data_IF_284082146138
#
_entry.id   IF_284082146138
#
_cell.length_a   1.000
_cell.length_b   1.000
_cell.length_c   1.000
_cell.angle_alpha   90.00
_cell.angle_beta   90.00
_cell.angle_gamma   90.00
#
_symmetry.space_group_name_H-M   'P 1'
#
loop_
_entity.id
_entity.type
_entity.pdbx_description
1 polymer ?
#
# COMPACT_ATOMS: atom_id res chain seq x y z
N UNK A 1 14.67 12.93 -42.38
CA UNK A 1 14.75 12.73 -41.26
C UNK A 1 13.80 11.77 -40.71
N UNK A 2 13.51 10.40 -41.19
CA UNK A 2 12.41 9.44 -41.09
C UNK A 2 12.06 9.15 -39.07
N UNK A 3 11.37 9.46 -38.74
CA UNK A 3 11.42 9.30 -37.35
C UNK A 3 10.62 7.72 -37.22
N UNK A 4 11.30 6.68 -36.91
CA UNK A 4 11.02 5.19 -36.94
C UNK A 4 10.33 5.51 -35.24
N UNK A 5 8.64 5.14 -35.24
CA UNK A 5 8.06 4.74 -34.26
C UNK A 5 8.40 3.85 -33.94
N UNK A 6 9.38 3.01 -32.59
CA UNK A 6 9.46 1.85 -31.85
C UNK A 6 8.20 1.12 -31.41
N UNK A 7 7.34 0.55 -31.86
CA UNK A 7 5.94 -0.35 -31.61
C UNK A 7 6.69 -0.51 -29.87
N UNK A 8 6.03 -0.27 -28.94
CA UNK A 8 5.82 -0.97 -27.57
C UNK A 8 6.42 -2.73 -27.54
N UNK A 9 7.06 -3.31 -26.91
CA UNK A 9 7.25 -4.78 -26.78
C UNK A 9 6.30 -5.51 -26.83
N UNK A 10 5.99 -6.68 -27.74
CA UNK A 10 5.13 -7.86 -27.45
C UNK A 10 5.31 -8.14 -26.18
N UNK A 11 3.54 -7.98 -25.55
CA UNK A 11 3.85 -8.45 -24.30
C UNK A 11 3.56 -10.35 -24.82
N UNK A 12 4.35 -10.90 -24.08
CA UNK A 12 4.63 -12.52 -24.17
C UNK A 12 3.27 -13.07 -24.12
N UNK A 13 2.94 -13.68 -24.67
CA UNK A 13 2.00 -14.56 -24.78
C UNK A 13 2.43 -15.87 -23.32
N UNK A 14 1.28 -15.75 -22.56
CA UNK A 14 1.02 -16.41 -21.11
C UNK A 14 0.94 -17.79 -21.86
N UNK A 15 1.76 -18.75 -22.51
CA UNK A 15 1.99 -19.69 -22.90
C UNK A 15 1.81 -20.98 -21.60
N UNK A 16 0.84 -21.30 -21.31
CA UNK A 16 0.26 -22.53 -20.68
C UNK A 16 -0.97 -22.81 -19.96
N UNK A 17 -1.80 -21.77 -19.71
CA UNK A 17 -2.84 -21.87 -18.64
C UNK A 17 -4.16 -20.61 -20.09
N UNK A 18 -5.17 -21.86 -20.60
CA UNK A 18 -6.09 -21.16 -20.62
C UNK A 18 -7.08 -20.47 -19.84
N UNK A 19 -7.08 -19.15 -19.98
CA UNK A 19 -8.44 -18.82 -19.20
C UNK A 19 -9.88 -19.26 -19.01
N UNK A 20 -10.35 -19.81 -18.35
CA UNK A 20 -11.57 -19.86 -18.37
C UNK A 20 -12.46 -18.96 -17.32
N UNK A 21 -13.97 -18.34 -18.51
CA UNK A 21 -14.57 -17.19 -17.82
C UNK A 21 -15.12 -18.03 -16.59
N UNK A 22 -15.37 -17.35 -15.45
CA UNK A 22 -16.05 -17.36 -14.31
C UNK A 22 -17.76 -17.66 -14.34
N UNK A 23 -18.54 -18.32 -13.43
CA UNK A 23 -19.64 -18.19 -13.67
C UNK A 23 -20.27 -16.98 -13.11
N UNK A 24 -20.65 -15.63 -13.32
CA UNK A 24 -21.49 -14.30 -13.61
C UNK A 24 -21.77 -14.38 -11.67
N UNK A 25 -22.75 -15.58 -11.12
CA UNK A 25 -22.64 -15.51 -9.53
C UNK A 25 -21.85 -15.95 -9.02
N UNK A 26 -20.57 -16.23 -9.21
CA UNK A 26 -19.49 -16.76 -8.60
C UNK A 26 -18.24 -15.79 -8.19
N UNK A 27 -18.00 -14.97 -9.22
CA UNK A 27 -16.96 -13.94 -8.86
C UNK A 27 -17.12 -12.58 -7.96
N UNK A 28 -18.25 -12.39 -6.86
CA UNK A 28 -17.92 -12.14 -6.03
C UNK A 28 -17.48 -13.03 -4.91
N UNK A 29 -17.86 -14.12 -5.06
CA UNK A 29 -17.95 -15.08 -3.90
C UNK A 29 -16.22 -15.51 -4.34
N UNK A 30 -15.60 -15.50 -5.11
CA UNK A 30 -14.11 -16.21 -5.66
C UNK A 30 -13.22 -14.94 -5.08
N UNK A 31 -14.01 -13.57 -5.17
CA UNK A 31 -12.69 -12.55 -4.84
C UNK A 31 -13.12 -12.00 -3.56
N UNK A 32 -14.01 -12.49 -2.86
CA UNK A 32 -14.44 -12.43 -1.09
C UNK A 32 -13.09 -12.28 -0.50
N UNK A 33 -12.62 -11.00 0.09
CA UNK A 33 -11.59 -10.42 0.82
C UNK A 33 -10.18 -10.35 -0.01
N UNK A 34 -10.56 -10.16 -0.93
CA UNK A 34 -9.39 -10.06 -1.93
C UNK A 34 -8.32 -8.93 -1.25
N UNK A 35 -8.40 -7.54 -0.21
CA UNK A 35 -7.86 -6.56 0.25
C UNK A 35 -7.31 -7.55 1.61
N UNK A 36 -7.45 -8.43 1.35
CA UNK A 36 -6.99 -9.15 3.17
C UNK A 36 -5.57 -10.23 3.18
N UNK A 37 -4.82 -9.64 3.88
CA UNK A 37 -3.68 -10.16 3.59
C UNK A 37 -3.34 -11.40 3.67
N UNK A 38 -4.34 -12.77 4.32
CA UNK A 38 -4.14 -14.09 4.04
C UNK A 38 -4.91 -14.20 3.05
N UNK A 39 -5.59 -13.43 1.67
CA UNK A 39 -6.46 -14.09 0.67
C UNK A 39 -5.19 -14.48 -0.53
N UNK A 40 -5.74 -15.88 -0.99
CA UNK A 40 -4.74 -16.42 -2.36
C UNK A 40 -5.07 -16.83 -3.62
N UNK A 41 -4.43 -15.53 -4.33
CA UNK A 41 -5.94 -15.92 -5.45
C UNK A 41 -5.30 -16.96 -6.11
N UNK A 42 -6.47 -17.96 -6.50
CA UNK A 42 -6.77 -19.34 -7.72
C UNK A 42 -5.58 -19.15 -8.73
N UNK A 43 -5.89 -20.00 -9.56
CA UNK A 43 -4.85 -20.07 -10.82
C UNK A 43 -5.60 -19.13 -11.75
N UNK A 44 -6.86 -19.07 -12.20
CA UNK A 44 -7.66 -17.90 -13.45
C UNK A 44 -7.74 -16.54 -12.37
N UNK A 45 -7.35 -16.31 -11.26
CA UNK A 45 -7.52 -14.95 -10.74
C UNK A 45 -5.65 -14.59 -11.36
N UNK A 46 -4.93 -15.28 -10.75
CA UNK A 46 -3.52 -14.97 -10.96
C UNK A 46 -3.22 -14.80 -12.50
N UNK A 47 -3.92 -14.96 -13.44
CA UNK A 47 -4.22 -14.42 -14.40
C UNK A 47 -4.42 -13.33 -14.96
N UNK A 48 -5.97 -13.12 -14.41
CA UNK A 48 -6.14 -11.85 -14.38
C UNK A 48 -5.43 -10.57 -13.52
N UNK A 49 -4.82 -11.38 -12.65
CA UNK A 49 -4.01 -10.33 -11.94
C UNK A 49 -2.82 -9.77 -12.15
N UNK A 50 -2.19 -10.91 -13.55
CA UNK A 50 -0.60 -10.32 -14.03
C UNK A 50 -1.16 -9.41 -15.27
N UNK A 51 -2.17 -9.97 -15.87
CA UNK A 51 -2.78 -8.91 -16.90
C UNK A 51 -3.32 -7.37 -16.77
N UNK A 52 -3.99 -7.02 -15.46
CA UNK A 52 -4.23 -6.03 -15.13
C UNK A 52 -3.20 -5.53 -14.52
N UNK A 53 -1.98 -6.20 -14.00
CA UNK A 53 -0.41 -5.64 -13.56
C UNK A 53 -0.04 -4.75 -15.13
N UNK A 54 0.07 -6.07 -15.86
CA UNK A 54 0.83 -5.45 -16.96
C UNK A 54 0.18 -4.31 -17.95
N UNK A 55 -1.31 -3.31 -17.67
CA UNK A 55 -1.96 -2.48 -18.13
C UNK A 55 -1.93 -1.38 -17.27
N UNK A 56 -1.79 -2.04 -16.17
CA UNK A 56 -1.24 -0.29 -14.98
C UNK A 56 0.00 0.05 -15.04
N UNK A 57 1.11 -0.96 -15.59
CA UNK A 57 2.27 -0.46 -16.32
C UNK A 57 2.34 0.28 -17.53
N UNK A 58 1.47 -0.05 -18.58
CA UNK A 58 1.75 0.26 -19.49
C UNK A 58 0.71 1.99 -19.54
N UNK A 59 0.50 2.39 -18.27
CA UNK A 59 0.17 3.87 -18.21
C UNK A 59 -1.53 3.84 -18.28
N UNK A 60 -1.96 2.71 -18.29
CA UNK A 60 -4.03 2.56 -18.46
C UNK A 60 -4.46 2.79 -16.99
N UNK A 61 -4.68 3.88 -16.85
CA UNK A 61 -5.68 4.67 -15.52
C UNK A 61 -7.46 4.10 -15.99
N UNK A 62 -8.23 4.19 -16.88
CA UNK A 62 -9.37 4.11 -17.70
C UNK A 62 -10.31 2.97 -17.18
N UNK A 63 -10.31 2.19 -16.43
CA UNK A 63 -11.44 0.90 -16.17
C UNK A 63 -11.85 0.01 -17.43
N UNK A 64 -12.22 1.23 -18.76
CA UNK A 64 -12.73 0.86 -19.92
C UNK A 64 -11.40 0.41 -20.89
N UNK A 65 -9.98 0.99 -20.94
CA UNK A 65 -8.95 0.61 -21.29
C UNK A 65 -8.23 -0.80 -20.85
N UNK A 66 -8.06 -0.95 -19.41
CA UNK A 66 -7.65 -1.49 -18.32
C UNK A 66 -8.48 -2.83 -19.25
N UNK A 67 -9.86 -3.02 -19.19
CA UNK A 67 -10.10 -4.30 -19.31
C UNK A 67 -10.22 -4.48 -20.81
N UNK A 68 -9.92 -3.59 -22.02
CA UNK A 68 -10.11 -3.92 -23.45
C UNK A 68 -8.54 -4.04 -23.55
N UNK A 69 -7.35 -3.68 -23.13
CA UNK A 69 -6.06 -4.28 -22.76
C UNK A 69 -5.98 -5.76 -22.32
N UNK A 70 -7.43 -6.11 -21.04
CA UNK A 70 -6.76 -7.52 -21.01
C UNK A 70 -7.38 -8.32 -21.44
N UNK A 71 -9.00 -7.99 -22.07
CA UNK A 71 -9.28 -8.93 -23.07
C UNK A 71 -8.65 -9.46 -23.91
N UNK A 72 -7.52 -8.23 -24.75
CA UNK A 72 -7.22 -8.60 -25.74
C UNK A 72 -6.08 -9.42 -25.65
N UNK A 73 -4.86 -9.25 -23.94
CA UNK A 73 -3.94 -9.97 -23.44
C UNK A 73 -4.50 -11.52 -23.53
N UNK A 74 -5.75 -11.51 -22.87
CA UNK A 74 -5.89 -13.21 -22.63
C UNK A 74 -6.98 -13.75 -24.15
N UNK A 75 -7.28 -12.93 -24.69
CA UNK A 75 -7.70 -13.88 -26.19
C UNK A 75 -9.56 -13.85 -25.90
N UNK A 76 -9.64 -13.10 -24.92
CA UNK A 76 -11.20 -13.37 -25.12
C UNK A 76 -11.97 -12.85 -26.47
N UNK A 77 -12.29 -13.75 -27.41
CA UNK A 77 -13.50 -13.41 -28.34
C UNK A 77 -14.46 -11.97 -28.27
N UNK A 78 -14.64 -11.89 -29.15
CA UNK A 78 -16.15 -10.73 -29.21
C UNK A 78 -17.46 -11.65 -28.34
N UNK A 79 -17.29 -12.70 -28.87
CA UNK A 79 -18.51 -13.58 -28.45
C UNK A 79 -18.27 -14.21 -27.02
N UNK A 80 -17.58 -14.57 -26.78
CA UNK A 80 -17.42 -14.63 -24.74
C UNK A 80 -17.51 -13.01 -24.01
N UNK A 81 -17.08 -11.90 -25.18
CA UNK A 81 -17.10 -10.85 -24.46
C UNK A 81 -18.92 -10.33 -24.54
N UNK A 82 -19.51 -10.50 -25.71
CA UNK A 82 -20.66 -10.60 -25.22
C UNK A 82 -21.55 -11.68 -24.54
N UNK A 83 -21.47 -12.71 -24.77
CA UNK A 83 -21.73 -13.83 -23.26
C UNK A 83 -21.57 -13.18 -21.88
N UNK A 84 -20.55 -12.61 -21.59
CA UNK A 84 -20.29 -12.06 -20.52
C UNK A 84 -21.08 -10.90 -19.64
N UNK A 85 -21.18 -9.98 -20.79
CA UNK A 85 -22.23 -9.01 -20.34
C UNK A 85 -23.77 -9.49 -19.77
N UNK A 86 -24.36 -10.28 -20.59
CA UNK A 86 -25.68 -10.79 -20.28
C UNK A 86 -26.14 -10.78 -18.75
N UNK A 87 -25.44 -12.16 -17.97
CA UNK A 87 -25.57 -12.25 -17.07
C UNK A 87 -25.39 -11.35 -15.61
N UNK A 88 -24.50 -10.85 -15.44
CA UNK A 88 -23.88 -9.78 -14.59
C UNK A 88 -24.64 -8.47 -14.56
N UNK A 89 -24.93 -7.84 -15.86
CA UNK A 89 -25.83 -6.52 -15.97
C UNK A 89 -24.83 -5.30 -15.20
N UNK A 90 -23.69 -5.54 -15.11
CA UNK A 90 -23.11 -4.78 -14.80
C UNK A 90 -21.65 -3.83 -15.88
N UNK A 91 -21.27 -2.76 -15.72
CA UNK A 91 -20.16 -2.28 -16.60
C UNK A 91 -19.06 -3.11 -16.90
N UNK A 92 -18.99 -3.37 -18.34
CA UNK A 92 -17.50 -4.49 -18.51
C UNK A 92 -17.88 -6.35 -18.16
N UNK A 93 -19.37 -6.28 -17.74
CA UNK A 93 -20.17 -7.66 -17.12
C UNK A 93 -19.08 -8.50 -16.25
N UNK A 94 -19.11 -10.00 -16.16
CA UNK A 94 -17.96 -10.50 -15.92
C UNK A 94 -17.03 -10.52 -15.44
N UNK A 95 -16.57 -10.39 -16.86
CA UNK A 95 -14.25 -9.92 -17.03
C UNK A 95 -14.29 -8.80 -16.51
N UNK A 96 -14.84 -7.50 -16.60
CA UNK A 96 -15.42 -6.37 -15.96
C UNK A 96 -14.84 -6.62 -14.72
N UNK A 97 -16.05 -7.06 -13.76
CA UNK A 97 -15.75 -7.57 -12.10
C UNK A 97 -14.47 -7.99 -11.70
N UNK A 98 -13.79 -9.44 -12.53
CA UNK A 98 -12.71 -9.70 -12.38
C UNK A 98 -11.65 -8.93 -12.52
N UNK A 99 -11.39 -7.70 -13.64
CA UNK A 99 -10.50 -7.07 -13.63
C UNK A 99 -10.63 -5.70 -12.23
N UNK A 100 -11.46 -5.47 -12.23
CA UNK A 100 -11.80 -4.77 -10.70
C UNK A 100 -11.38 -5.24 -9.43
N UNK A 101 -11.50 -6.79 -8.94
CA UNK A 101 -11.49 -7.16 -8.01
C UNK A 101 -9.73 -7.23 -7.86
N UNK A 102 -9.37 -7.42 -9.20
CA UNK A 102 -7.74 -7.71 -9.46
C UNK A 102 -6.80 -6.47 -8.88
N UNK A 103 -7.50 -5.08 -9.87
CA UNK A 103 -6.90 -4.04 -9.07
C UNK A 103 -7.06 -3.30 -7.85
N UNK A 104 -7.98 -4.11 -6.90
CA UNK A 104 -8.21 -3.50 -5.56
C UNK A 104 -7.45 -4.63 -5.11
N UNK A 105 -7.19 -6.07 -5.54
CA UNK A 105 -5.80 -6.73 -4.33
C UNK A 105 -4.66 -6.37 -5.27
N UNK A 106 -4.31 -5.28 -5.95
CA UNK A 106 -2.85 -5.09 -6.24
C UNK A 106 -2.93 -3.91 -5.51
N UNK A 107 -3.72 -2.87 -5.09
CA UNK A 107 -3.91 -2.00 -4.35
C UNK A 107 -3.86 -2.04 -3.03
N UNK A 108 -4.03 -3.13 -2.46
CA UNK A 108 -4.17 -4.14 -1.18
C UNK A 108 -2.61 -4.50 -0.92
N UNK A 109 -2.10 -4.96 -1.75
CA UNK A 109 -1.08 -5.75 -1.79
C UNK A 109 0.69 -4.46 -1.70
N UNK A 110 0.11 -3.04 -2.54
CA UNK A 110 1.18 -2.26 -2.78
C UNK A 110 0.64 -1.38 -1.15
N UNK A 111 -0.27 -1.16 -0.60
CA UNK A 111 -0.54 -0.74 0.70
C UNK A 111 -0.09 -1.76 1.90
N UNK A 112 0.22 -2.65 1.68
CA UNK A 112 0.26 -3.65 2.95
C UNK A 112 2.14 -3.70 2.60
N UNK A 113 2.73 -3.62 1.84
CA UNK A 113 4.47 -3.74 1.39
C UNK A 113 4.81 -2.36 2.32
N UNK A 114 3.83 -1.12 1.68
CA UNK A 114 4.18 0.09 2.67
C UNK A 114 3.87 0.19 4.12
N UNK A 115 2.89 -0.37 4.70
CA UNK A 115 2.94 -0.63 6.02
C UNK A 115 4.19 -1.64 6.48
N UNK A 116 4.70 -2.40 5.88
CA UNK A 116 5.48 -3.50 6.36
C UNK A 116 6.82 -2.75 6.52
N UNK A 117 6.94 -1.67 5.21
CA UNK A 117 8.08 -1.36 5.55
C UNK A 117 8.11 -0.56 6.29
N UNK A 118 6.91 0.37 6.51
CA UNK A 118 7.15 1.43 8.12
C UNK A 118 6.98 0.75 9.04
N UNK A 119 6.65 -0.50 9.19
CA UNK A 119 6.91 -1.04 10.54
C UNK A 119 8.32 -1.64 10.91
N UNK A 120 8.96 -1.99 9.84
CA UNK A 120 10.12 -2.42 9.92
C UNK A 120 11.45 -1.18 10.17
N UNK A 121 11.01 0.17 9.43
CA UNK A 121 11.51 1.58 10.13
C UNK A 121 11.19 1.76 11.17
N UNK A 122 9.86 1.45 12.00
CA UNK A 122 9.39 2.02 13.33
C UNK A 122 10.21 1.06 14.19
N UNK A 123 10.27 -0.09 14.16
CA UNK A 123 10.29 -0.98 14.91
C UNK A 123 9.89 -0.77 16.22
N UNK A 124 7.79 -0.80 16.50
CA UNK A 124 7.27 -0.99 17.39
C UNK A 124 7.29 -1.41 18.75
N UNK A 125 7.78 -1.02 20.00
CA UNK A 125 7.54 -1.46 21.15
C UNK A 125 6.93 -1.04 22.02
N UNK A 126 6.32 -1.72 23.07
CA UNK A 126 5.46 -1.01 24.49
C UNK A 126 6.55 -0.08 24.78
N UNK A 127 5.42 0.86 25.27
CA UNK A 127 6.40 2.20 26.21
C UNK A 127 7.21 2.80 25.11
N UNK A 128 6.88 2.54 23.79
CA UNK A 128 7.83 3.60 22.99
C UNK A 128 7.58 4.84 22.80
N UNK A 129 7.63 5.86 22.88
CA UNK A 129 7.34 7.85 23.05
C UNK A 129 7.52 7.97 21.17
N UNK A 130 6.42 8.12 21.02
CA UNK A 130 6.41 9.20 19.89
C UNK A 130 5.82 10.81 20.10
N UNK A 131 5.80 11.08 20.86
CA UNK A 131 5.71 12.38 21.25
C UNK A 131 4.47 13.37 20.84
N UNK A 132 4.63 14.33 20.23
CA UNK A 132 3.84 14.98 18.96
C UNK A 132 3.18 14.40 17.75
N UNK A 133 1.91 14.00 17.37
CA UNK A 133 1.52 13.59 16.51
C UNK A 133 0.23 14.13 15.69
N UNK A 134 -0.30 13.87 13.97
CA UNK A 134 -1.76 14.30 14.09
C UNK A 134 -1.99 13.62 13.06
N UNK A 135 -3.11 13.45 13.46
CA UNK A 135 -3.73 12.32 12.59
C UNK A 135 -4.35 13.16 11.06
N UNK A 136 -5.43 12.46 10.03
CA UNK A 136 -5.75 12.95 8.93
C UNK A 136 -6.99 13.90 9.31
N UNK A 137 -7.60 13.88 10.52
CA UNK A 137 -8.09 15.06 11.49
C UNK A 137 -7.74 16.51 11.80
N UNK A 138 -6.39 16.71 11.03
CA UNK A 138 -5.85 17.85 11.39
C UNK A 138 -5.76 18.08 13.08
N UNK A 139 -6.25 17.32 14.31
CA UNK A 139 -6.03 17.56 15.24
C UNK A 139 -4.49 17.36 15.85
N UNK A 140 -4.24 17.98 17.00
CA UNK A 140 -3.05 18.31 17.52
C UNK A 140 -3.00 16.74 18.80
N UNK A 141 -2.27 15.79 18.74
CA UNK A 141 -2.16 14.72 19.90
C UNK A 141 -0.75 15.24 20.13
N UNK A 142 -0.87 14.80 21.73
CA UNK A 142 0.29 15.54 22.15
C UNK A 142 0.66 13.83 23.05
N UNK A 143 2.05 13.47 23.55
CA UNK A 143 2.47 12.43 24.49
C UNK A 143 2.42 11.52 24.03
N UNK A 144 2.06 11.02 22.56
CA UNK A 144 1.51 9.49 21.95
C UNK A 144 2.64 8.28 22.23
N UNK A 145 1.97 7.92 23.05
CA UNK A 145 2.92 6.52 23.42
C UNK A 145 2.33 4.95 22.76
N UNK A 146 3.36 3.87 22.58
CA UNK A 146 2.67 2.49 22.12
C UNK A 146 2.63 2.21 23.45
N UNK A 147 0.90 1.37 23.31
CA UNK A 147 0.56 0.56 25.15
C UNK A 147 0.67 -1.01 24.52
N UNK A 148 0.12 -1.00 23.15
CA UNK A 148 0.03 -2.67 22.74
C UNK A 148 0.60 -2.53 21.28
N UNK A 149 1.59 -4.07 20.96
CA UNK A 149 1.69 -4.23 19.88
C UNK A 149 1.61 -6.09 18.68
N UNK A 150 0.53 -6.15 18.48
CA UNK A 150 -0.53 -7.06 17.88
C UNK A 150 0.09 -6.82 16.53
N UNK A 151 1.19 -7.77 15.75
CA UNK A 151 1.56 -8.17 14.44
C UNK A 151 1.62 -6.99 13.80
N UNK A 152 0.72 -5.98 13.14
CA UNK A 152 0.82 -4.71 12.37
C UNK A 152 -0.07 -3.83 12.96
N UNK A 153 -0.82 -4.28 13.86
CA UNK A 153 -1.68 -2.89 14.62
C UNK A 153 -1.14 -2.54 15.76
N UNK A 154 -1.16 -1.42 16.37
CA UNK A 154 -0.04 -1.02 17.00
C UNK A 154 -1.45 -0.10 18.04
N UNK A 155 -1.66 -0.10 19.20
CA UNK A 155 -2.08 0.84 19.98
C UNK A 155 -1.39 1.44 20.60
N UNK A 156 -2.29 2.99 20.88
CA UNK A 156 -1.34 4.19 21.08
C UNK A 156 -2.38 4.56 21.98
N UNK A 157 -1.50 5.54 23.17
CA UNK A 157 -2.48 6.44 24.13
C UNK A 157 -1.90 7.61 23.76
N UNK A 158 -2.49 8.74 23.77
CA UNK A 158 -2.62 10.06 23.06
C UNK A 158 -3.25 11.11 24.19
N UNK A 159 -2.68 12.34 24.30
CA UNK A 159 -3.79 13.49 24.58
C UNK A 159 -4.43 14.16 23.72
N UNK A 160 -5.60 14.78 23.96
CA UNK A 160 -5.83 15.66 22.29
C UNK A 160 -6.61 16.44 23.64
N UNK A 161 -5.92 17.69 23.38
CA UNK A 161 -6.43 18.85 24.81
C UNK A 161 -6.25 18.33 25.96
N UNK A 162 -7.45 17.97 26.58
CA UNK A 162 -7.65 17.55 28.39
C UNK A 162 -7.72 15.99 28.70
N UNK A 163 -8.31 15.43 27.12
CA UNK A 163 -9.01 14.42 27.14
C UNK A 163 -7.63 13.34 26.30
N UNK A 164 -7.61 11.84 27.63
CA UNK A 164 -6.82 10.78 26.62
C UNK A 164 -7.74 10.07 25.84
N UNK A 165 -6.65 9.37 24.83
CA UNK A 165 -7.53 8.49 23.68
C UNK A 165 -6.76 7.46 23.60
N UNK A 166 -7.37 6.72 23.07
CA UNK A 166 -6.74 5.40 22.44
C UNK A 166 -7.37 5.01 20.75
N UNK A 167 -6.06 4.54 20.60
CA UNK A 167 -6.49 4.25 18.67
C UNK A 167 -5.49 3.02 18.42
N UNK A 168 -6.23 2.15 17.47
CA UNK A 168 -5.52 1.18 16.76
C UNK A 168 -5.04 1.00 15.50
N UNK A 169 -3.83 1.18 15.40
CA UNK A 169 -3.50 2.69 13.82
C UNK A 169 -2.08 1.09 13.96
N UNK A 170 -2.09 1.36 11.81
CA UNK A 170 -0.99 0.62 11.53
C UNK A 170 0.31 1.81 11.34
N UNK A 171 1.46 1.32 11.59
CA UNK A 171 2.80 1.85 11.40
C UNK A 171 2.85 2.88 10.51
N UNK A 172 2.17 2.78 8.78
CA UNK A 172 2.25 3.79 8.14
C UNK A 172 1.28 5.28 8.63
N UNK A 173 -0.26 5.07 9.03
CA UNK A 173 -0.60 5.85 9.82
C UNK A 173 0.35 6.58 10.68
N UNK A 174 1.38 6.06 11.74
CA UNK A 174 2.39 6.67 12.46
C UNK A 174 3.04 7.55 11.65
N UNK A 175 3.70 6.64 10.80
CA UNK A 175 4.65 7.40 9.72
C UNK A 175 3.50 9.13 9.25
N UNK A 176 2.85 8.93 9.15
CA UNK A 176 2.05 9.81 8.14
C UNK A 176 1.61 10.54 8.97
N UNK A 177 1.41 10.30 10.50
CA UNK A 177 0.89 11.50 11.49
C UNK A 177 2.02 12.50 11.66
N UNK A 178 3.66 11.67 12.06
CA UNK A 178 4.63 12.11 12.19
C UNK A 178 4.88 13.17 11.20
N UNK A 179 4.84 12.94 10.01
CA UNK A 179 5.47 13.47 8.97
C UNK A 179 4.00 14.87 8.68
N UNK A 180 2.85 15.09 8.66
CA UNK A 180 1.94 15.48 8.75
C UNK A 180 2.11 17.39 10.07
N UNK A 181 2.54 16.17 11.39
CA UNK A 181 3.11 17.08 12.61
C UNK A 181 4.62 18.01 11.94
N UNK A 182 5.41 17.67 11.58
CA UNK A 182 6.32 18.04 11.16
C UNK A 182 6.76 18.67 10.02
N UNK A 183 5.49 18.95 9.05
CA UNK A 183 5.38 19.79 8.10
C UNK A 183 4.33 21.06 8.75
N UNK A 184 3.36 20.90 9.65
CA UNK A 184 2.86 21.86 10.63
C UNK A 184 3.54 22.65 11.38
N UNK A 185 5.18 22.21 11.98
CA UNK A 185 5.85 22.63 12.47
C UNK A 185 5.68 22.45 14.21
N UNK A 186 4.58 21.41 14.25
CA UNK A 186 4.00 20.91 15.55
C UNK A 186 5.09 20.21 16.53
N UNK A 187 6.10 19.65 15.27
CA UNK A 187 7.12 19.08 15.37
C UNK A 187 8.48 19.15 14.57
N UNK A 188 9.69 18.77 15.50
CA UNK A 188 11.11 19.32 15.13
C UNK A 188 11.87 17.94 13.73
N UNK A 189 11.31 16.77 14.09
CA UNK A 189 11.66 15.78 13.47
C UNK A 189 10.76 15.21 12.18
N UNK A 190 11.21 14.81 11.54
CA UNK A 190 10.78 13.83 10.38
C UNK A 190 10.27 12.40 10.77
N UNK A 191 9.65 11.63 10.35
CA UNK A 191 9.41 10.09 10.70
C UNK A 191 10.70 9.26 10.55
N UNK A 192 11.32 10.04 9.07
CA UNK A 192 12.87 9.38 8.85
C UNK A 192 13.66 9.87 10.00
N UNK A 193 14.18 10.91 10.26
CA UNK A 193 14.64 11.29 11.49
C UNK A 193 14.47 10.39 12.73
N UNK A 194 13.30 10.35 13.17
CA UNK A 194 12.87 10.07 14.29
C UNK A 194 12.71 8.32 14.30
N UNK A 195 13.02 7.72 13.15
CA UNK A 195 13.71 6.34 13.20
C UNK A 195 14.45 6.06 12.87
N UNK A 196 15.72 7.11 12.09
CA UNK A 196 17.34 6.88 12.11
C UNK A 196 17.92 6.48 13.18
N UNK A 197 18.78 5.36 12.96
CA UNK A 197 19.56 5.31 14.27
C UNK A 197 20.75 6.58 15.05
N UNK A 198 20.01 6.66 16.03
CA UNK A 198 20.94 7.88 16.79
C UNK A 198 22.32 7.50 16.32
N UNK A 199 23.18 8.81 14.94
CA UNK A 199 24.45 8.68 15.18
C UNK A 199 24.85 8.99 16.92
N UNK A 200 26.11 7.91 16.81
CA UNK A 200 26.89 7.71 17.69
C UNK A 200 27.34 9.02 18.34
N UNK A 201 26.67 9.40 19.56
CA UNK A 201 26.67 10.70 19.74
C UNK A 201 28.92 10.84 20.00
N UNK A 202 29.44 11.80 19.24
CA UNK A 202 31.01 12.08 19.74
C UNK A 202 31.31 11.97 20.56
N UNK A 203 32.20 11.06 21.30
CA UNK A 203 32.37 10.83 22.69
C UNK A 203 32.95 12.52 23.09
N UNK A 204 32.48 12.62 24.62
CA UNK A 204 32.69 13.77 25.15
C UNK A 204 34.33 14.10 25.22
N UNK A 205 34.35 15.37 24.23
CA UNK A 205 36.14 15.37 24.07
C UNK A 205 36.32 15.84 25.52
N UNK A 206 36.99 15.20 26.25
CA UNK A 206 38.04 15.17 27.94
C UNK A 206 39.02 16.68 27.56
N UNK A 207 37.83 17.95 28.08
CA UNK A 207 39.35 18.56 28.16
C UNK A 207 40.38 18.43 28.71
N UNK A 208 41.15 18.43 27.73
CA UNK A 208 42.42 18.60 28.77
C UNK A 208 42.65 19.51 29.12
N UNK A 209 43.27 19.87 30.62
CA UNK A 209 43.51 20.75 31.94
C UNK A 209 44.73 21.19 31.12
N UNK A 210 44.89 22.28 30.78
CA UNK A 210 46.75 22.71 30.96
C UNK A 210 47.03 22.51 32.86
N UNK A 211 48.05 22.14 32.86
CA UNK A 211 48.93 22.39 34.18
C UNK A 211 49.95 23.95 33.21
N UNK A 212 49.23 24.36 34.13
CA UNK A 212 50.42 25.86 34.63
C UNK A 212 50.96 25.69 35.68
N UNK A 213 52.40 25.45 35.12
CA UNK A 213 53.73 25.50 35.85
C UNK A 213 54.28 26.52 35.27
N UNK A 214 54.96 27.73 35.88
CA UNK A 214 55.92 28.65 36.29
C UNK A 214 57.06 28.07 35.31
#
# INVERSE_FOLDING_TARGET
MSISIEQPAVVSSHSGASYELPEAKTVYQAWAGCEARGFIPSKNQKLVIAVVQAAMDSGLFYTTDVRSFCAKAMGLTSEQDAANFQPARVEGGVFGMECYYARKYLDAMSRFAREDKAHAQLKPHVGQKLGTIMFNDFKRSTGAVVSEVKDNVITLHFKRGKVLLGAEVSALVIKNAIDRAAEKQLRRDTFDQFTAPAALAPAPQSAETEPSLF
#
